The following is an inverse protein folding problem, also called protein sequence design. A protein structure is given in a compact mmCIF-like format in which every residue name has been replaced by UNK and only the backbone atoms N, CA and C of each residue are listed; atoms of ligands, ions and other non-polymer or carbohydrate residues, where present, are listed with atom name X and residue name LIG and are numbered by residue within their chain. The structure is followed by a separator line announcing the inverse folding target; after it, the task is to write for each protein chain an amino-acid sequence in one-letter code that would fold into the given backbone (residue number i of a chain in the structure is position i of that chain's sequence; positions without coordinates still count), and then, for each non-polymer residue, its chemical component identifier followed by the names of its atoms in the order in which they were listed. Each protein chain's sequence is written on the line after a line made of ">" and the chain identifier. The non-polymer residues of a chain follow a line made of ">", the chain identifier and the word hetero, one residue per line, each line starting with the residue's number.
data_IF_127786860377
#
_entry.id   IF_127786860377
#
_cell.length_a   1.000
_cell.length_b   1.000
_cell.length_c   1.000
_cell.angle_alpha   90.00
_cell.angle_beta   90.00
_cell.angle_gamma   90.00
#
_symmetry.space_group_name_H-M   'P 1'
#
loop_
_entity.id
_entity.type
_entity.pdbx_description
1 polymer ?
#
# COMPACT_ATOMS: atom_id res chain seq x y z
N UNK A 1 36.49 7.50 2.17
CA UNK A 1 37.05 6.11 1.31
C UNK A 1 37.41 4.66 2.42
N UNK A 2 37.64 4.98 3.35
CA UNK A 2 37.71 3.87 4.26
C UNK A 2 36.62 2.81 4.84
N UNK A 3 35.80 3.53 4.77
CA UNK A 3 34.26 3.08 5.45
C UNK A 3 33.85 1.51 4.73
N UNK A 4 33.82 2.50 3.45
CA UNK A 4 33.49 1.10 2.83
C UNK A 4 34.00 -0.42 2.72
N UNK A 5 35.05 -0.61 2.89
CA UNK A 5 36.30 -1.54 3.11
C UNK A 5 35.97 -2.10 4.79
N UNK A 6 35.22 -1.56 5.58
CA UNK A 6 34.98 -2.54 7.02
C UNK A 6 33.68 -2.72 7.51
N UNK A 7 32.64 -3.53 6.67
CA UNK A 7 31.45 -3.83 6.87
C UNK A 7 30.92 -3.83 8.39
N UNK A 8 31.81 -3.81 9.52
CA UNK A 8 31.71 -4.35 10.97
C UNK A 8 31.33 -2.46 11.41
N UNK A 9 31.95 -1.34 10.80
CA UNK A 9 31.67 0.14 11.53
C UNK A 9 30.32 0.19 10.64
N UNK A 10 29.99 -0.35 9.57
CA UNK A 10 28.55 0.18 9.43
C UNK A 10 27.42 -0.56 9.79
N UNK A 11 27.75 -1.51 10.25
CA UNK A 11 26.96 -2.26 11.28
C UNK A 11 27.12 -1.50 12.97
N UNK A 12 27.84 -1.45 13.61
CA UNK A 12 28.81 -0.83 14.70
C UNK A 12 27.66 0.85 14.36
N UNK A 13 28.09 1.44 13.93
CA UNK A 13 27.19 3.02 13.28
C UNK A 13 25.44 2.85 13.56
N UNK A 14 24.58 1.58 12.71
CA UNK A 14 23.72 1.71 12.65
C UNK A 14 22.98 0.93 13.50
N UNK A 15 23.50 0.09 14.49
CA UNK A 15 23.50 -0.21 15.92
C UNK A 15 23.36 0.58 16.86
N UNK A 16 24.35 1.47 16.83
CA UNK A 16 24.28 2.53 18.13
C UNK A 16 23.49 4.10 17.36
N UNK A 17 23.27 4.09 16.23
CA UNK A 17 22.13 5.03 15.93
C UNK A 17 21.04 4.85 16.31
N UNK A 18 20.47 3.45 16.53
CA UNK A 18 19.08 2.93 16.59
C UNK A 18 18.84 2.64 18.10
N UNK A 19 20.23 2.89 18.94
CA UNK A 19 20.11 2.86 20.62
C UNK A 19 19.61 4.34 21.00
N UNK A 20 19.57 5.06 20.01
CA UNK A 20 19.61 6.66 20.99
C UNK A 20 18.48 7.22 20.24
N UNK A 21 17.24 7.81 21.44
CA UNK A 21 15.71 7.62 20.69
C UNK A 21 15.81 9.30 21.65
N UNK A 22 14.37 10.00 21.38
CA UNK A 22 14.15 11.11 22.17
C UNK A 22 14.67 10.87 23.41
N UNK A 23 14.83 12.87 23.89
CA UNK A 23 14.87 13.77 23.31
C UNK A 23 16.63 13.97 22.75
N UNK A 24 17.73 12.93 22.85
CA UNK A 24 18.98 12.94 22.51
C UNK A 24 18.87 12.88 20.81
N UNK A 25 18.07 12.72 19.78
CA UNK A 25 18.70 12.41 18.73
C UNK A 25 18.94 13.68 18.48
N UNK A 26 17.96 15.14 18.28
CA UNK A 26 18.04 16.20 17.24
C UNK A 26 19.59 16.80 17.32
N UNK A 27 20.12 16.18 18.88
CA UNK A 27 22.08 17.30 18.59
C UNK A 27 22.53 16.37 18.23
N UNK A 28 22.52 15.91 17.88
CA UNK A 28 23.48 14.08 17.02
C UNK A 28 23.28 14.09 15.25
N UNK A 29 22.02 15.12 15.08
CA UNK A 29 21.99 14.94 13.76
C UNK A 29 22.86 15.55 12.39
N UNK A 30 23.18 16.70 12.33
CA UNK A 30 24.64 16.97 12.05
C UNK A 30 25.78 16.08 11.96
N UNK A 31 25.94 15.36 12.37
CA UNK A 31 26.46 13.82 12.59
C UNK A 31 26.48 12.59 11.87
N UNK A 32 25.09 11.92 11.87
CA UNK A 32 24.31 11.03 11.74
C UNK A 32 23.91 11.23 10.58
N UNK A 33 22.90 12.05 10.85
CA UNK A 33 22.17 12.31 9.08
C UNK A 33 23.22 11.85 7.53
N UNK A 34 24.24 12.52 7.48
CA UNK A 34 24.97 12.17 6.40
C UNK A 34 25.94 10.66 6.16
N UNK A 35 25.83 9.99 7.46
CA UNK A 35 26.05 8.58 7.36
C UNK A 35 25.34 7.91 7.34
N UNK A 36 23.91 8.14 7.60
CA UNK A 36 22.69 7.54 6.96
C UNK A 36 22.19 7.30 5.55
N UNK A 37 22.36 8.76 4.94
CA UNK A 37 21.99 8.97 4.08
C UNK A 37 23.50 8.31 2.94
N UNK A 38 24.76 8.14 3.14
CA UNK A 38 26.09 7.50 2.51
C UNK A 38 25.50 5.72 2.82
N UNK A 39 25.47 5.74 3.62
CA UNK A 39 25.02 3.90 3.69
C UNK A 39 23.09 4.05 2.54
N UNK A 40 22.25 4.06 2.73
CA UNK A 40 21.11 4.76 1.91
C UNK A 40 21.44 4.48 0.50
N UNK A 41 22.72 5.26 -0.07
CA UNK A 41 22.67 5.42 -1.43
C UNK A 41 24.02 4.67 -1.63
N UNK A 42 23.89 3.23 -1.20
CA UNK A 42 24.65 2.41 -1.30
C UNK A 42 24.17 1.64 -2.69
N UNK A 43 25.45 0.94 -2.86
CA UNK A 43 25.18 -0.16 -4.20
C UNK A 43 24.43 -1.15 -3.74
N UNK A 44 25.10 -1.78 -2.60
CA UNK A 44 24.39 -2.97 -2.00
C UNK A 44 23.13 -3.07 -1.41
N UNK A 45 22.40 -3.91 -1.36
CA UNK A 45 20.89 -3.50 -1.21
C UNK A 45 20.98 -3.66 0.23
N UNK A 46 21.75 -4.34 1.31
CA UNK A 46 21.80 -4.85 2.54
C UNK A 46 22.33 -3.22 3.31
N UNK A 47 23.25 -2.82 2.63
CA UNK A 47 23.53 -1.42 2.57
C UNK A 47 22.39 -0.24 2.79
N UNK A 48 21.93 -0.08 2.04
CA UNK A 48 20.58 0.25 1.57
C UNK A 48 19.26 0.32 2.37
N UNK A 49 19.49 -0.76 3.32
CA UNK A 49 18.16 -1.42 3.77
C UNK A 49 18.62 -0.95 5.22
N UNK A 50 19.75 -0.80 5.70
CA UNK A 50 20.52 -0.25 6.97
C UNK A 50 19.97 1.25 6.74
N UNK A 51 20.71 1.88 5.74
CA UNK A 51 20.69 3.01 5.80
C UNK A 51 18.95 3.85 5.72
N UNK A 52 18.01 2.68 4.89
CA UNK A 52 16.70 3.14 5.22
C UNK A 52 16.60 3.26 6.62
N UNK A 53 16.65 1.75 7.11
CA UNK A 53 16.03 1.40 9.31
C UNK A 53 16.48 3.20 9.67
N UNK A 54 18.08 3.68 9.24
CA UNK A 54 18.27 4.44 10.46
C UNK A 54 17.63 5.82 9.71
N UNK A 55 17.46 6.35 8.41
CA UNK A 55 16.62 7.41 8.45
C UNK A 55 15.12 7.62 8.49
N UNK A 56 14.56 6.12 8.67
CA UNK A 56 13.29 5.94 9.18
C UNK A 56 13.53 6.67 10.66
N UNK A 57 14.40 5.68 11.55
CA UNK A 57 14.40 5.35 12.83
C UNK A 57 14.71 7.48 13.67
N UNK A 58 15.19 7.91 12.56
CA UNK A 58 15.58 9.60 12.48
C UNK A 58 14.62 9.87 12.77
N UNK A 59 13.71 9.49 11.81
CA UNK A 59 11.83 10.53 11.37
C UNK A 59 11.23 10.11 12.43
N UNK A 60 11.45 9.33 12.84
CA UNK A 60 10.44 8.56 14.14
C UNK A 60 10.93 9.16 16.13
N UNK A 61 12.19 9.24 15.87
CA UNK A 61 12.91 9.68 17.03
C UNK A 61 13.08 11.38 16.84
N UNK A 62 12.91 11.88 15.75
CA UNK A 62 13.21 13.54 16.19
C UNK A 62 12.02 14.88 15.85
N UNK A 63 11.88 15.66 16.56
CA UNK A 63 10.89 16.66 16.67
C UNK A 63 10.69 17.42 15.07
N UNK A 64 9.31 17.35 14.67
CA UNK A 64 9.04 17.41 12.88
C UNK A 64 9.42 18.88 12.94
N UNK A 65 10.03 19.62 13.98
CA UNK A 65 10.07 20.70 13.77
C UNK A 65 11.79 21.04 13.15
N UNK A 66 12.47 19.91 13.97
CA UNK A 66 14.26 19.95 13.67
C UNK A 66 14.66 19.22 12.36
N UNK A 67 13.43 18.16 11.87
CA UNK A 67 13.61 18.19 10.64
C UNK A 67 13.08 19.12 9.78
N UNK A 68 12.23 19.88 9.93
CA UNK A 68 12.34 21.00 8.79
C UNK A 68 13.31 22.33 8.46
N UNK A 69 13.86 22.14 9.89
CA UNK A 69 15.13 23.29 10.13
C UNK A 69 16.05 22.59 8.95
N UNK A 70 16.65 23.68 8.36
CA UNK A 70 17.73 23.67 7.38
C UNK A 70 17.42 22.23 6.39
N UNK A 71 16.12 22.38 5.74
CA UNK A 71 15.17 21.73 5.04
C UNK A 71 15.65 19.92 4.90
N UNK A 72 16.00 19.73 6.44
CA UNK A 72 16.55 18.06 6.41
C UNK A 72 15.57 16.99 5.81
N UNK A 73 14.22 17.09 6.29
CA UNK A 73 13.43 16.84 6.17
C UNK A 73 12.99 16.19 4.60
N UNK A 74 13.63 17.53 3.67
CA UNK A 74 13.41 17.40 1.99
C UNK A 74 14.52 16.83 1.50
N UNK A 75 15.85 16.42 2.05
CA UNK A 75 17.06 15.92 2.33
C UNK A 75 16.37 14.12 2.13
N UNK A 76 16.10 14.11 3.58
CA UNK A 76 15.38 12.89 3.77
C UNK A 76 14.15 12.11 2.52
N UNK A 77 13.33 13.06 2.28
CA UNK A 77 12.40 12.82 1.69
C UNK A 77 12.61 12.24 0.14
N UNK A 78 13.97 13.35 -0.71
CA UNK A 78 14.53 12.77 -2.21
C UNK A 78 15.02 11.17 -1.97
N UNK A 79 16.38 11.30 -0.57
CA UNK A 79 17.14 10.20 -0.92
C UNK A 79 16.14 8.63 -0.27
N UNK A 80 15.12 9.07 0.80
CA UNK A 80 14.06 7.79 0.39
C UNK A 80 13.16 7.45 -0.54
N UNK A 81 12.54 8.70 -1.26
CA UNK A 81 11.54 8.26 -2.23
C UNK A 81 12.01 7.58 -3.50
N UNK A 82 13.66 8.12 -4.27
CA UNK A 82 14.46 7.41 -5.07
C UNK A 82 14.19 5.84 -5.17
N UNK A 83 14.18 5.46 -3.98
CA UNK A 83 14.17 4.01 -3.76
C UNK A 83 12.56 3.29 -4.14
N UNK A 84 11.87 3.76 -4.77
CA UNK A 84 10.39 3.77 -5.16
C UNK A 84 10.81 3.45 -7.05
N UNK A 85 12.05 3.84 -7.41
CA UNK A 85 12.43 3.47 -8.78
C UNK A 85 12.98 2.26 -8.90
N UNK A 86 13.56 1.85 -7.96
CA UNK A 86 14.34 0.48 -7.74
C UNK A 86 13.65 -0.70 -8.00
N UNK A 87 14.27 -2.22 -7.72
CA UNK A 87 13.66 -3.16 -7.97
C UNK A 87 13.76 -4.17 -7.12
N UNK A 88 14.50 -3.43 -5.94
CA UNK A 88 14.97 -4.39 -4.95
C UNK A 88 13.56 -4.16 -3.27
N UNK A 89 13.19 -5.01 -3.58
CA UNK A 89 11.84 -5.91 -2.74
C UNK A 89 11.92 -5.46 -1.26
N UNK A 90 13.25 -5.78 -0.83
CA UNK A 90 13.24 -5.59 0.75
C UNK A 90 13.85 -4.02 0.91
N UNK A 91 14.41 -2.99 -0.15
CA UNK A 91 14.45 -1.78 0.34
C UNK A 91 13.63 -0.96 0.19
N UNK A 92 12.37 -1.38 -1.18
CA UNK A 92 11.07 -0.37 -1.43
C UNK A 92 10.35 -1.06 0.12
N UNK A 93 9.91 -2.51 0.38
CA UNK A 93 9.22 -2.20 1.69
C UNK A 93 9.72 -0.93 3.08
N UNK A 94 11.15 -0.91 3.35
CA UNK A 94 11.42 -0.27 4.20
C UNK A 94 11.07 1.09 3.75
N UNK A 95 11.60 1.52 2.24
CA UNK A 95 11.08 2.68 1.84
C UNK A 95 10.04 3.05 2.44
N UNK A 96 8.87 2.35 2.17
CA UNK A 96 7.21 2.78 2.03
C UNK A 96 7.15 2.86 3.28
N UNK A 97 7.25 2.17 4.42
CA UNK A 97 7.13 2.48 5.90
C UNK A 97 7.60 3.85 6.35
N UNK A 98 9.34 4.27 5.87
CA UNK A 98 9.42 5.00 6.14
C UNK A 98 9.00 6.30 5.76
N UNK A 99 8.58 6.50 3.88
CA UNK A 99 7.98 7.43 3.41
C UNK A 99 6.71 7.71 3.89
N UNK A 100 5.74 6.57 4.56
CA UNK A 100 4.29 6.80 5.27
C UNK A 100 4.50 8.10 6.78
N UNK A 101 5.85 7.50 7.90
CA UNK A 101 6.08 8.41 8.61
C UNK A 101 7.02 9.68 8.21
N UNK A 102 7.52 10.26 7.47
CA UNK A 102 8.06 10.90 6.90
C UNK A 102 7.22 12.08 6.47
N UNK A 103 6.41 11.54 5.28
CA UNK A 103 5.08 12.46 5.12
C UNK A 103 4.37 13.53 6.02
N UNK A 104 4.39 12.59 7.10
CA UNK A 104 3.89 13.54 8.35
C UNK A 104 4.73 14.59 9.26
N UNK A 105 5.54 14.78 8.58
CA UNK A 105 6.61 15.26 9.07
C UNK A 105 6.61 16.90 8.11
N UNK A 106 5.82 16.59 6.73
CA UNK A 106 5.27 17.77 6.48
C UNK A 106 3.93 18.16 6.50
N UNK A 107 3.40 17.17 6.28
CA UNK A 107 1.55 17.96 6.16
C UNK A 107 0.94 16.98 7.21
N UNK A 108 -0.25 17.71 7.45
CA UNK A 108 -1.22 16.70 7.90
C UNK A 108 -1.92 15.45 6.91
N UNK A 109 -2.39 14.65 7.41
CA UNK A 109 -3.17 13.69 5.95
C UNK A 109 -4.26 13.89 5.49
N UNK A 110 -4.08 13.88 4.46
CA UNK A 110 -5.43 14.17 3.45
C UNK A 110 -7.03 13.49 4.23
N UNK A 111 -6.58 12.72 5.03
CA UNK A 111 -7.85 12.23 5.81
C UNK A 111 -8.18 12.64 6.44
N UNK A 112 -7.44 13.57 7.40
CA UNK A 112 -7.56 14.48 8.50
C UNK A 112 -8.10 16.21 8.22
N UNK A 113 -8.20 16.13 6.94
CA UNK A 113 -8.59 17.75 6.31
C UNK A 113 -9.94 17.79 6.11
N UNK A 114 -10.77 18.61 6.85
CA UNK A 114 -12.06 18.92 6.91
C UNK A 114 -12.43 19.25 5.48
N UNK A 115 -13.90 19.51 5.17
CA UNK A 115 -14.34 19.34 4.13
C UNK A 115 -14.52 20.71 3.52
N UNK A 116 -14.03 21.76 4.68
CA UNK A 116 -13.96 23.00 4.47
C UNK A 116 -12.59 23.80 3.30
N UNK A 117 -11.98 23.14 2.54
CA UNK A 117 -11.49 23.00 2.11
C UNK A 117 -11.47 22.79 0.53
N UNK A 118 -12.36 23.84 0.06
CA UNK A 118 -12.86 23.54 -1.40
C UNK A 118 -12.27 23.40 -2.49
N UNK A 119 -11.18 23.16 -2.46
CA UNK A 119 -9.81 22.64 -3.53
C UNK A 119 -8.65 22.52 -2.54
N UNK A 120 -8.53 21.15 -2.14
CA UNK A 120 -6.93 20.79 -1.61
C UNK A 120 -6.08 21.05 -2.35
N UNK A 121 -4.86 21.37 -2.26
CA UNK A 121 -3.87 21.54 -3.97
C UNK A 121 -2.89 20.31 -3.70
N UNK A 122 -2.13 19.59 -4.85
CA UNK A 122 -1.43 18.29 -5.15
C UNK A 122 -0.58 18.55 -3.67
N UNK A 123 -0.23 17.56 -2.87
CA UNK A 123 0.49 17.36 -1.97
C UNK A 123 1.33 16.11 -2.10
N UNK A 124 2.59 16.00 -1.24
CA UNK A 124 3.67 14.88 -1.19
C UNK A 124 3.12 13.70 -0.87
N UNK A 125 1.88 13.66 -0.53
CA UNK A 125 0.97 12.24 -0.41
C UNK A 125 0.48 11.77 -1.39
N UNK A 126 0.43 12.84 -2.35
CA UNK A 126 -0.43 12.53 -4.25
C UNK A 126 0.59 12.05 -4.63
N UNK A 127 2.23 12.75 -4.68
CA UNK A 127 3.15 12.41 -5.29
C UNK A 127 3.81 10.60 -4.90
N UNK A 128 3.63 10.81 -3.46
CA UNK A 128 4.19 9.35 -3.16
C UNK A 128 3.20 7.89 -3.51
N UNK A 129 1.46 8.08 -3.40
CA UNK A 129 0.43 7.80 -3.75
C UNK A 129 1.02 7.28 -5.07
N UNK A 130 0.58 8.36 -6.38
CA UNK A 130 0.59 8.55 -7.65
C UNK A 130 2.21 7.69 -8.64
N UNK A 131 3.36 7.56 -7.55
CA UNK A 131 4.49 7.31 -7.83
C UNK A 131 4.00 5.15 -7.22
N UNK A 132 4.13 4.87 -6.44
CA UNK A 132 3.23 3.60 -5.96
C UNK A 132 2.59 2.88 -7.16
N UNK A 133 1.61 3.91 -7.24
CA UNK A 133 0.54 2.76 -8.53
C UNK A 133 0.87 2.82 -9.45
N UNK A 134 1.72 3.85 -9.77
CA UNK A 134 2.24 3.91 -11.20
C UNK A 134 3.57 2.04 -11.65
N UNK A 135 4.32 2.51 -10.22
CA UNK A 135 4.65 0.90 -10.04
C UNK A 135 3.57 -0.25 -10.19
N UNK A 136 3.00 -0.30 -9.60
CA UNK A 136 1.97 -1.11 -9.29
C UNK A 136 1.11 -2.20 -10.56
N UNK A 137 0.67 -0.72 -11.58
CA UNK A 137 0.73 -0.94 -12.91
C UNK A 137 1.17 -1.82 -13.72
N UNK A 138 2.85 -2.02 -13.51
CA UNK A 138 3.40 -2.63 -14.79
C UNK A 138 4.39 -3.53 -13.79
N UNK A 139 4.16 -3.60 -12.50
CA UNK A 139 4.80 -5.14 -11.27
C UNK A 139 4.43 -6.20 -11.61
N UNK A 140 5.39 -7.04 -12.03
CA UNK A 140 5.13 -8.68 -12.51
C UNK A 140 5.75 -9.28 -11.41
N UNK A 141 6.61 -8.70 -10.52
CA UNK A 141 7.40 -10.01 -9.93
C UNK A 141 6.74 -10.07 -8.58
N UNK A 142 5.81 -11.11 -8.19
CA UNK A 142 5.46 -11.65 -7.11
C UNK A 142 5.34 -11.19 -5.37
N UNK A 143 6.95 -10.91 -5.07
CA UNK A 143 7.14 -10.75 -4.23
C UNK A 143 6.90 -8.92 -3.96
N UNK A 144 7.04 -8.49 -5.05
CA UNK A 144 7.26 -7.11 -5.04
C UNK A 144 5.62 -6.55 -4.98
N UNK A 145 5.07 -6.99 -5.60
CA UNK A 145 3.78 -7.13 -5.44
C UNK A 145 2.73 -7.56 -4.40
N UNK A 146 3.66 -8.29 -3.59
CA UNK A 146 2.76 -8.62 -1.99
C UNK A 146 3.25 -7.25 -1.06
N UNK A 147 4.41 -7.36 -1.78
CA UNK A 147 4.80 -5.83 -0.43
C UNK A 147 4.14 -4.52 -0.53
N UNK A 148 3.92 -4.02 -1.84
CA UNK A 148 3.07 -2.70 -2.57
C UNK A 148 1.56 -3.18 -2.17
N UNK A 149 0.55 -4.47 -2.41
CA UNK A 149 -0.73 -4.54 -2.27
C UNK A 149 -0.53 -4.54 -0.64
N UNK A 150 0.49 -4.85 0.64
CA UNK A 150 0.45 -5.17 1.38
C UNK A 150 0.48 -3.47 2.24
N UNK A 151 1.65 -2.62 1.51
CA UNK A 151 1.70 -1.25 1.87
C UNK A 151 0.66 -0.19 1.32
N UNK A 152 -0.56 -0.92 0.24
CA UNK A 152 -1.00 0.22 -0.47
C UNK A 152 -2.58 0.66 0.75
N UNK A 153 -3.06 -0.35 1.61
CA UNK A 153 -3.81 -0.16 1.89
C UNK A 153 -3.77 1.03 3.00
N UNK A 154 -2.85 1.62 3.49
CA UNK A 154 -2.45 2.18 4.64
C UNK A 154 -2.00 3.42 3.90
N UNK A 155 -1.75 3.61 2.72
CA UNK A 155 -1.77 4.87 1.68
C UNK A 155 -3.03 5.32 1.26
N UNK A 156 -4.17 4.47 1.17
CA UNK A 156 -5.20 5.05 0.91
C UNK A 156 -5.98 4.98 2.60
N UNK A 157 -5.67 4.83 3.73
CA UNK A 157 -6.25 5.10 5.04
C UNK A 157 -5.70 6.94 5.14
N UNK A 158 -4.50 6.99 5.13
CA UNK A 158 -3.54 8.46 4.89
C UNK A 158 -4.54 9.32 3.67
N UNK A 159 -5.36 8.83 2.98
CA UNK A 159 -5.69 9.70 2.09
C UNK A 159 -7.40 10.09 1.94
N UNK A 160 -7.99 9.22 2.22
CA UNK A 160 -9.16 8.64 2.63
C UNK A 160 -10.23 9.36 1.59
N UNK A 161 -11.35 10.10 1.78
CA UNK A 161 -11.64 10.46 0.22
C UNK A 161 -11.02 11.45 -0.46
N UNK A 162 -9.55 11.87 -0.14
CA UNK A 162 -9.02 12.28 -1.24
C UNK A 162 -8.63 11.45 -2.31
N UNK A 163 -8.89 10.24 -2.04
CA UNK A 163 -8.43 8.94 -3.17
C UNK A 163 -8.64 9.00 -4.06
N UNK A 164 -10.38 9.59 -4.47
CA UNK A 164 -10.96 10.18 -5.44
C UNK A 164 -10.27 10.49 -6.83
N UNK A 165 -9.17 11.29 -6.70
CA UNK A 165 -8.52 11.75 -7.60
C UNK A 165 -6.93 10.51 -8.38
N UNK A 166 -7.27 9.67 -7.70
CA UNK A 166 -6.42 8.74 -7.80
C UNK A 166 -7.22 7.12 -8.13
N UNK A 167 -8.89 7.14 -8.60
CA UNK A 167 -9.19 6.38 -8.31
C UNK A 167 -9.11 5.37 -9.70
N UNK A 168 -8.69 6.13 -10.68
CA UNK A 168 -8.98 5.57 -12.69
C UNK A 168 -7.71 4.80 -12.06
N UNK A 169 -6.26 5.19 -11.63
CA UNK A 169 -5.40 4.30 -11.45
C UNK A 169 -5.57 3.31 -10.65
N UNK A 170 -6.01 2.86 -9.67
CA UNK A 170 -6.52 2.13 -8.51
C UNK A 170 -7.33 1.28 -8.96
N UNK A 171 -8.29 1.66 -9.70
CA UNK A 171 -9.09 0.97 -10.04
C UNK A 171 -8.27 -0.45 -10.66
N UNK A 172 -7.84 0.19 -11.94
CA UNK A 172 -6.53 -0.50 -12.69
C UNK A 172 -5.86 -1.19 -11.84
N UNK A 173 -4.99 -0.61 -11.03
CA UNK A 173 -4.24 -1.91 -10.18
C UNK A 173 -4.93 -2.85 -9.68
N UNK A 174 -6.08 -2.66 -8.66
CA UNK A 174 -6.65 -3.17 -8.22
C UNK A 174 -7.39 -4.46 -9.05
N UNK A 175 -7.73 -4.48 -10.35
CA UNK A 175 -8.24 -5.04 -11.17
C UNK A 175 -6.87 -6.42 -11.59
N UNK A 176 -6.18 -5.41 -12.19
CA UNK A 176 -5.02 -6.26 -12.11
C UNK A 176 -4.38 -7.05 -11.07
N UNK A 177 -4.23 -6.74 -10.17
CA UNK A 177 -3.96 -7.72 -8.83
C UNK A 177 -4.79 -8.71 -8.52
N UNK A 178 -6.23 -8.49 -8.47
CA UNK A 178 -7.10 -9.96 -8.41
C UNK A 178 -7.46 -11.03 -8.91
N UNK A 179 -6.84 -10.75 -10.52
CA UNK A 179 -6.38 -11.34 -11.53
C UNK A 179 -5.69 -12.23 -11.41
N UNK A 180 -4.57 -11.68 -10.97
CA UNK A 180 -3.01 -12.89 -10.67
C UNK A 180 -2.72 -13.47 -9.83
N UNK A 181 -2.72 -14.95 -9.17
CA UNK A 181 -2.65 -15.51 -8.36
C UNK A 181 -1.41 -15.86 -8.13
N UNK A 182 -1.05 -15.78 -6.25
CA UNK A 182 0.11 -15.77 -5.86
C UNK A 182 0.42 -17.06 -4.82
N UNK A 183 0.27 -18.26 -4.90
CA UNK A 183 -0.10 -18.91 -4.03
C UNK A 183 1.24 -19.76 -3.50
N UNK A 184 1.04 -20.16 -2.20
CA UNK A 184 -0.04 -20.81 -1.85
C UNK A 184 -0.88 -19.42 -0.72
N UNK A 185 -0.10 -18.76 -0.01
CA UNK A 185 -0.64 -17.57 0.64
C UNK A 185 -2.05 -16.84 -0.06
N UNK A 186 -1.95 -16.14 -1.40
CA UNK A 186 -2.77 -15.36 -1.59
C UNK A 186 -2.75 -14.20 -1.09
N UNK A 187 -1.64 -13.38 -0.67
CA UNK A 187 -1.00 -12.12 0.04
C UNK A 187 -1.73 -11.19 -0.85
N UNK A 188 -1.13 -11.37 -2.08
CA UNK A 188 -1.33 -10.32 -2.94
C UNK A 188 -3.07 -9.08 -3.09
N UNK A 189 -3.69 -10.80 -3.48
CA UNK A 189 -5.46 -11.01 -3.27
C UNK A 189 -6.13 -10.51 -2.66
N UNK A 190 -5.90 -11.14 -1.28
CA UNK A 190 -6.50 -10.84 -0.04
C UNK A 190 -6.21 -9.63 0.37
N UNK A 191 -4.89 -8.71 0.36
CA UNK A 191 -4.36 -7.34 0.40
C UNK A 191 -5.07 -6.17 -0.47
N UNK A 192 -5.35 -6.90 -1.74
CA UNK A 192 -6.35 -6.11 -2.67
C UNK A 192 -7.68 -6.29 -2.58
N UNK A 193 -8.17 -7.24 -2.20
CA UNK A 193 -9.35 -7.37 -1.61
C UNK A 193 -9.67 -6.30 -0.30
N UNK A 194 -8.45 -5.96 0.35
CA UNK A 194 -9.03 -5.17 1.65
C UNK A 194 -8.53 -3.29 1.29
N UNK A 195 -8.01 -3.54 0.22
CA UNK A 195 -7.65 -1.96 -0.30
C UNK A 195 -9.22 -2.15 -1.05
N UNK A 196 -9.43 -2.69 -2.09
CA UNK A 196 -10.83 -2.58 -2.81
C UNK A 196 -12.27 -2.42 -2.07
N UNK A 197 -12.58 -2.82 -0.72
CA UNK A 197 -13.28 -2.37 0.39
C UNK A 197 -13.41 -0.94 0.85
N UNK A 198 -11.84 -1.09 1.50
CA UNK A 198 -11.26 0.92 1.91
C UNK A 198 -11.70 1.63 0.26
N UNK A 199 -11.12 1.29 -0.38
CA UNK A 199 -11.50 2.19 -1.87
C UNK A 199 -12.91 2.60 -2.03
N UNK A 200 -13.81 1.64 -1.70
CA UNK A 200 -15.43 1.42 -1.88
C UNK A 200 -15.77 2.37 -1.04
N UNK A 201 -15.39 2.16 0.46
CA UNK A 201 -16.08 3.40 1.26
C UNK A 201 -15.37 4.44 1.33
N UNK A 202 -14.46 4.93 0.96
CA UNK A 202 -14.03 6.01 0.98
C UNK A 202 -13.98 6.81 -0.27
N UNK A 203 -14.74 5.94 -1.10
CA UNK A 203 -14.54 6.90 -2.58
C UNK A 203 -16.24 6.31 -3.06
N UNK A 204 -17.31 6.05 -2.26
CA UNK A 204 -18.47 5.50 -2.54
C UNK A 204 -19.19 6.86 -3.28
N UNK A 205 -19.01 8.06 -3.37
CA UNK A 205 -20.12 8.46 -4.86
C UNK A 205 -19.50 8.32 -5.78
N UNK A 206 -18.68 7.57 -6.26
CA UNK A 206 -17.43 7.58 -7.47
C UNK A 206 -17.62 6.27 -7.56
N UNK A 207 -18.44 5.31 -7.13
CA UNK A 207 -18.18 3.74 -7.00
C UNK A 207 -19.46 3.16 -7.98
N UNK A 208 -20.70 3.88 -8.49
CA UNK A 208 -21.49 3.82 -9.00
C UNK A 208 -20.81 3.25 -10.76
N UNK A 209 -20.33 3.78 -11.26
CA UNK A 209 -19.83 4.04 -12.61
C UNK A 209 -18.82 2.49 -12.56
N UNK A 210 -18.25 2.23 -11.55
CA UNK A 210 -17.33 1.45 -11.75
C UNK A 210 -17.87 -0.06 -11.60
N UNK A 211 -18.99 -0.11 -10.56
CA UNK A 211 -19.56 -1.55 -10.62
C UNK A 211 -19.15 -2.62 -11.47
N UNK A 212 -19.55 -2.45 -12.39
CA UNK A 212 -19.50 -3.78 -14.09
C UNK A 212 -18.35 -3.99 -13.32
N UNK A 213 -17.56 -3.45 -14.02
CA UNK A 213 -16.17 -3.68 -13.49
C UNK A 213 -15.82 -4.56 -12.57
N UNK A 214 -15.81 -3.84 -11.18
CA UNK A 214 -15.49 -4.60 -10.83
C UNK A 214 -15.97 -6.27 -10.22
N UNK A 215 -17.58 -5.83 -10.42
CA UNK A 215 -18.05 -7.03 -10.15
C UNK A 215 -17.80 -8.21 -10.79
N UNK A 216 -17.46 -8.05 -12.12
CA UNK A 216 -16.95 -8.80 -12.92
C UNK A 216 -15.65 -9.92 -12.44
N UNK A 217 -15.00 -8.87 -12.26
CA UNK A 217 -13.57 -9.06 -11.74
C UNK A 217 -13.89 -9.62 -10.15
N UNK A 218 -14.51 -9.14 -9.40
CA UNK A 218 -14.81 -10.26 -8.28
C UNK A 218 -15.14 -11.87 -8.74
N UNK A 219 -16.37 -12.02 -9.59
CA UNK A 219 -16.98 -12.96 -10.27
C UNK A 219 -16.06 -13.55 -10.94
N UNK A 220 -15.48 -13.70 -11.81
CA UNK A 220 -14.28 -14.22 -12.32
C UNK A 220 -12.94 -14.45 -10.96
N UNK A 221 -12.96 -13.96 -10.28
CA UNK A 221 -11.56 -14.24 -8.75
C UNK A 221 -12.61 -15.29 -8.09
N UNK A 222 -13.91 -15.51 -8.05
CA UNK A 222 -14.58 -16.31 -7.29
C UNK A 222 -14.49 -17.97 -8.25
N UNK A 223 -14.80 -17.47 -9.48
CA UNK A 223 -14.70 -18.94 -9.82
C UNK A 223 -13.30 -19.60 -10.36
N UNK A 224 -12.02 -18.75 -10.55
CA UNK A 224 -10.74 -19.35 -10.19
C UNK A 224 -10.60 -19.81 -9.20
N UNK A 225 -10.89 -19.24 -7.63
CA UNK A 225 -10.66 -19.58 -6.05
C UNK A 225 -11.37 -21.13 -6.25
N UNK A 226 -12.59 -21.29 -6.40
CA UNK A 226 -13.28 -22.21 -6.53
C UNK A 226 -12.83 -23.58 -7.35
N UNK A 227 -11.78 -23.54 -8.46
CA UNK A 227 -11.24 -24.67 -8.90
C UNK A 227 -9.98 -24.79 -8.85
N UNK A 228 -9.24 -24.20 -7.84
CA UNK A 228 -7.93 -24.06 -7.50
C UNK A 228 -7.41 -25.08 -6.74
N UNK A 229 -6.95 -26.17 -6.88
CA UNK A 229 -6.39 -27.55 -6.19
C UNK A 229 -5.50 -27.04 -5.20
N UNK A 230 -4.47 -26.22 -5.63
CA UNK A 230 -3.39 -25.20 -5.35
C UNK A 230 -3.66 -24.62 -3.62
N UNK A 231 -4.91 -24.50 -3.60
CA UNK A 231 -5.42 -23.56 -2.39
C UNK A 231 -5.45 -24.18 -1.11
N UNK A 232 -4.84 -23.75 -0.27
CA UNK A 232 -5.81 -24.66 0.98
C UNK A 232 -6.93 -24.33 1.38
N UNK A 233 -8.00 -24.75 2.12
CA UNK A 233 -9.24 -24.88 2.30
C UNK A 233 -9.86 -23.02 3.31
N UNK A 234 -8.15 -23.07 3.83
CA UNK A 234 -8.20 -21.88 4.71
C UNK A 234 -7.79 -21.02 4.03
N UNK A 235 -7.48 -20.81 3.15
CA UNK A 235 -7.10 -19.28 2.21
C UNK A 235 -8.42 -19.23 1.15
N UNK A 236 -8.80 -20.54 0.41
CA UNK A 236 -9.86 -20.13 -0.16
C UNK A 236 -11.03 -19.62 0.42
N UNK A 237 -11.26 -20.23 1.57
CA UNK A 237 -12.44 -19.71 2.49
C UNK A 237 -12.84 -18.09 2.46
N UNK A 238 -11.45 -18.04 3.14
CA UNK A 238 -10.71 -16.16 3.11
C UNK A 238 -10.79 -15.33 1.63
N UNK A 239 -10.29 -15.24 1.10
CA UNK A 239 -10.77 -15.23 -0.32
C UNK A 239 -12.29 -14.97 -1.19
N UNK A 240 -13.06 -15.90 -0.41
CA UNK A 240 -14.34 -15.94 -0.80
C UNK A 240 -14.79 -15.17 0.34
N UNK A 241 -14.79 -15.13 1.23
CA UNK A 241 -15.48 -14.23 1.83
C UNK A 241 -15.50 -12.78 1.83
N UNK A 242 -13.85 -12.51 1.71
CA UNK A 242 -13.69 -10.99 1.45
C UNK A 242 -14.53 -10.54 0.39
N UNK A 243 -14.24 -11.47 -0.88
CA UNK A 243 -14.76 -11.38 -2.26
C UNK A 243 -16.14 -10.99 -2.00
N UNK A 244 -17.43 -11.82 -1.51
CA UNK A 244 -18.26 -11.66 -1.41
C UNK A 244 -18.85 -9.97 -0.35
N UNK A 245 -17.66 -9.75 1.01
CA UNK A 245 -17.88 -8.88 1.41
C UNK A 245 -17.81 -7.58 0.81
N UNK A 246 -16.95 -7.61 -0.86
CA UNK A 246 -16.58 -6.78 -1.54
C UNK A 246 -17.89 -6.20 -2.73
N UNK A 247 -18.44 -7.42 -2.97
CA UNK A 247 -19.47 -7.33 -3.90
C UNK A 247 -20.65 -6.59 -2.95
N UNK A 248 -20.85 -7.16 -1.55
CA UNK A 248 -21.86 -6.32 -0.84
C UNK A 248 -21.73 -4.96 -0.76
N UNK A 249 -20.29 -4.28 0.06
CA UNK A 249 -20.24 -2.67 -0.35
C UNK A 249 -20.59 -2.56 -1.96
N UNK A 250 -20.20 -2.76 -3.26
CA UNK A 250 -20.26 -2.51 -3.93
C UNK A 250 -22.17 -2.24 -3.89
N UNK A 251 -22.77 -3.24 -3.69
CA UNK A 251 -24.33 -3.14 -3.91
C UNK A 251 -24.76 -1.87 -3.04
N UNK A 252 -24.58 -1.87 -1.61
CA UNK A 252 -25.11 -0.88 -1.22
C UNK A 252 -24.29 0.84 -1.76
N UNK A 253 -23.22 0.78 -2.46
CA UNK A 253 -22.72 1.71 -2.81
C UNK A 253 -23.56 2.36 -4.51
N UNK A 254 -24.32 0.98 -4.95
CA UNK A 254 -24.99 1.32 -6.11
C UNK A 254 -26.57 0.99 -5.90
N UNK A 255 -26.87 1.59 -4.80
CA UNK A 255 -28.36 0.89 -4.54
C UNK A 255 -29.14 -0.29 -4.38
N UNK A 256 -28.04 -1.25 -4.58
CA UNK A 256 -28.93 -2.51 -5.12
C UNK A 256 -28.92 -2.69 -5.90
N UNK A 257 -27.97 -2.28 -7.14
CA UNK A 257 -28.16 -2.79 -8.82
C UNK A 257 -26.92 -4.21 -8.86
N UNK A 258 -26.12 -4.04 -8.07
CA UNK A 258 -26.28 -5.39 -8.26
C UNK A 258 -26.62 -6.67 -7.48
N UNK A 259 -27.63 -6.78 -7.23
CA UNK A 259 -28.33 -7.89 -6.66
C UNK A 259 -29.37 -8.38 -8.09
N UNK A 260 -29.68 -7.09 -8.63
CA UNK A 260 -30.34 -7.04 -10.23
C UNK A 260 -29.71 -7.92 -10.77
N UNK A 261 -28.28 -7.50 -11.19
CA UNK A 261 -27.09 -7.95 -11.89
C UNK A 261 -26.66 -9.50 -11.51
N UNK A 262 -26.68 -9.53 -10.40
CA UNK A 262 -26.50 -10.88 -9.61
C UNK A 262 -27.87 -12.39 -10.00
N UNK A 263 -29.02 -11.88 -10.29
CA UNK A 263 -29.91 -12.60 -10.39
C UNK A 263 -30.00 -12.83 -12.31
N UNK A 264 -28.98 -12.70 -12.99
CA UNK A 264 -28.82 -12.75 -14.48
C UNK A 264 -27.78 -13.95 -14.29
N UNK A 265 -26.71 -14.19 -13.64
CA UNK A 265 -25.95 -15.16 -13.31
C UNK A 265 -26.91 -16.45 -13.86
N UNK A 266 -26.10 -17.34 -14.65
CA UNK A 266 -27.03 -18.73 -15.08
C UNK A 266 -26.71 -19.49 -13.39
N UNK A 267 -27.35 -20.61 -13.32
CA UNK A 267 -27.06 -21.13 -12.29
C UNK A 267 -26.35 -22.28 -12.43
N UNK A 268 -26.53 -22.78 -13.99
CA UNK A 268 -25.36 -23.67 -14.55
C UNK A 268 -24.53 -23.78 -14.52
N UNK A 269 -23.89 -22.76 -14.46
CA UNK A 269 -22.34 -22.20 -14.59
C UNK A 269 -21.77 -22.18 -13.20
N UNK A 270 -22.04 -22.38 -12.16
CA UNK A 270 -22.17 -22.07 -11.24
C UNK A 270 -22.25 -23.21 -10.18
N UNK A 271 -20.70 -23.43 -9.08
CA UNK A 271 -21.02 -24.72 -8.15
C UNK A 271 -21.48 -24.34 -6.90
N UNK A 272 -22.62 -25.25 -6.31
CA UNK A 272 -23.36 -25.33 -5.33
C UNK A 272 -22.96 -24.14 -3.95
N UNK A 273 -21.51 -24.17 -3.93
CA UNK A 273 -20.71 -23.10 -2.86
C UNK A 273 -20.59 -22.03 -3.22
N UNK A 274 -20.01 -21.92 -4.62
CA UNK A 274 -20.07 -20.58 -5.08
C UNK A 274 -21.55 -19.68 -4.90
N UNK A 275 -22.78 -20.08 -5.62
CA UNK A 275 -24.28 -20.26 -5.15
C UNK A 275 -24.80 -19.34 -3.76
N UNK A 276 -23.91 -20.42 -2.79
CA UNK A 276 -24.03 -19.89 -1.30
C UNK A 276 -23.46 -18.80 -0.58
N UNK A 277 -22.57 -18.31 -1.77
CA UNK A 277 -21.43 -17.49 -1.11
C UNK A 277 -21.96 -16.16 -1.88
N UNK A 278 -22.58 -16.21 -3.05
CA UNK A 278 -23.34 -15.19 -3.71
C UNK A 278 -25.02 -15.08 -2.88
N UNK A 279 -25.13 -15.77 -2.72
CA UNK A 279 -26.73 -15.98 -2.02
C UNK A 279 -26.44 -14.32 -0.76
N UNK A 280 -25.13 -15.52 0.04
CA UNK A 280 -24.79 -14.35 1.08
C UNK A 280 -24.51 -12.76 1.30
N UNK A 281 -23.75 -12.33 -0.34
CA UNK A 281 -23.65 -11.46 -0.41
C UNK A 281 -24.35 -10.29 -1.07
N UNK A 282 -25.86 -10.84 -1.26
CA UNK A 282 -26.66 -10.49 -1.41
C UNK A 282 -27.96 -10.03 0.10
N UNK A 283 -27.73 -10.69 0.93
CA UNK A 283 -28.95 -11.03 2.09
C UNK A 283 -28.29 -9.99 3.09
N UNK A 284 -26.97 -9.34 3.45
CA UNK A 284 -26.57 -8.69 4.52
C UNK A 284 -27.42 -6.92 4.40
#
# INVERSE_FOLDING_TARGET
>A
DSWQRCEALKLVFAWALLQVSRPGLSSHLPRLLPLSLLLNDHYKPENCMLGVRCLHHIVQNTPAADLRQFNRAEVLYQAVFKHLHTSEAAVIQLALACLLDLLLVFEKPPSLLGPSQSRRKPCRHDDVLRMVLTNMEVEHKVDLRRIYASALLLYIERMGVAVCRHLQRLERVVLGYLEVSDPPEEISRLKMLEVLQKMTREAWPRMERRVDVLLRCLLRLMVDVSSDSRLSDSVRQQLMDQSSASIHLLDTCSYGRVQHLLLQVDSGCCSPQLLRYLATATTG
#
